data_IF_857366542606
#
_entry.id   IF_857366542606
#
_cell.length_a   1.000
_cell.length_b   1.000
_cell.length_c   1.000
_cell.angle_alpha   90.00
_cell.angle_beta   90.00
_cell.angle_gamma   90.00
#
_symmetry.space_group_name_H-M   'P 1'
#
loop_
_entity.id
_entity.type
_entity.pdbx_description
1 polymer ?
#
# COMPACT_ATOMS: atom_id res chain seq x y z
N UNK A 1 1.97 34.98 -40.41
CA UNK A 1 1.86 33.91 -40.93
C UNK A 1 2.03 32.96 -39.27
N UNK A 2 0.88 31.80 -39.62
CA UNK A 2 0.67 31.01 -38.29
C UNK A 2 0.97 29.36 -39.09
N UNK A 3 1.78 29.24 -38.47
CA UNK A 3 2.07 28.23 -39.39
C UNK A 3 1.77 26.66 -37.63
N UNK A 4 0.24 26.19 -38.18
CA UNK A 4 0.14 24.84 -37.56
C UNK A 4 0.93 23.64 -37.44
N UNK A 5 1.66 23.04 -36.24
CA UNK A 5 2.60 22.27 -36.78
C UNK A 5 1.79 20.76 -35.76
N UNK A 6 1.12 19.85 -36.18
CA UNK A 6 0.31 19.09 -35.43
C UNK A 6 1.56 17.75 -35.06
N UNK A 7 1.81 17.50 -33.94
CA UNK A 7 2.01 16.15 -33.47
C UNK A 7 1.66 15.08 -32.91
N UNK A 8 2.06 13.83 -33.43
CA UNK A 8 1.15 12.93 -33.19
C UNK A 8 2.05 12.16 -31.78
N UNK A 9 1.90 11.73 -30.68
CA UNK A 9 2.46 11.40 -29.44
C UNK A 9 1.61 10.24 -28.95
N UNK A 10 2.11 9.15 -28.84
CA UNK A 10 1.75 7.69 -27.78
C UNK A 10 2.16 7.78 -26.26
N UNK A 11 1.18 7.64 -25.99
CA UNK A 11 0.93 7.71 -24.50
C UNK A 11 1.58 6.50 -23.79
N UNK A 12 2.44 6.19 -22.91
CA UNK A 12 3.24 4.97 -21.97
C UNK A 12 3.01 5.11 -20.90
N UNK A 13 2.68 3.65 -20.56
CA UNK A 13 2.28 3.47 -19.28
C UNK A 13 3.98 3.95 -18.28
N UNK A 14 3.44 4.27 -16.98
CA UNK A 14 4.65 4.79 -16.16
C UNK A 14 5.47 3.63 -15.74
N UNK A 15 6.96 3.77 -15.70
CA UNK A 15 7.63 2.91 -15.36
C UNK A 15 7.54 1.93 -14.34
N UNK A 16 8.06 0.98 -14.64
CA UNK A 16 7.75 0.70 -12.82
C UNK A 16 8.76 1.00 -12.06
N UNK A 17 8.51 0.23 -10.70
CA UNK A 17 9.40 0.85 -9.14
C UNK A 17 10.68 0.13 -9.27
N UNK A 18 11.79 0.68 -9.27
CA UNK A 18 12.49 -0.27 -8.86
C UNK A 18 12.90 0.03 -7.24
N UNK A 19 13.78 -0.80 -6.51
CA UNK A 19 13.76 -0.48 -5.11
C UNK A 19 14.13 0.96 -4.63
N UNK A 20 14.68 1.93 -5.40
CA UNK A 20 14.94 2.99 -5.05
C UNK A 20 14.26 4.03 -5.05
N UNK A 21 13.38 3.72 -6.53
CA UNK A 21 12.18 4.59 -6.65
C UNK A 21 10.65 4.50 -5.44
N UNK A 22 10.44 3.01 -5.03
CA UNK A 22 9.60 2.85 -4.47
C UNK A 22 9.81 3.24 -3.09
N UNK A 23 11.21 3.33 -2.60
CA UNK A 23 11.67 4.08 -1.55
C UNK A 23 11.16 5.76 -1.76
N UNK A 24 11.55 6.19 -2.62
CA UNK A 24 11.13 7.40 -3.03
C UNK A 24 9.42 7.42 -2.90
N UNK A 25 9.12 6.70 -3.76
CA UNK A 25 7.48 6.64 -3.42
C UNK A 25 6.97 6.79 -1.69
N UNK A 26 7.49 5.93 -1.23
CA UNK A 26 6.68 5.76 0.54
C UNK A 26 8.04 7.32 0.74
N UNK A 27 8.74 7.60 0.24
CA UNK A 27 9.05 9.01 1.24
C UNK A 27 7.90 10.20 0.64
N UNK A 28 7.13 10.39 -0.06
CA UNK A 28 6.34 10.77 -0.77
C UNK A 28 5.27 9.92 -1.78
N UNK A 29 4.51 9.73 -0.65
CA UNK A 29 3.28 8.84 -1.22
C UNK A 29 2.15 9.90 -1.92
N UNK A 30 2.20 11.21 -2.20
CA UNK A 30 1.10 12.06 -2.25
C UNK A 30 0.32 11.72 -3.42
N UNK A 31 1.98 11.91 -4.63
CA UNK A 31 1.52 11.64 -5.67
C UNK A 31 0.91 10.31 -6.05
N UNK A 32 0.53 8.98 -5.26
CA UNK A 32 -0.06 7.94 -5.81
C UNK A 32 -1.67 7.93 -4.99
N UNK A 33 -2.32 9.00 -3.87
CA UNK A 33 -3.21 9.43 -3.33
C UNK A 33 -4.39 9.49 -4.52
N UNK A 34 -5.11 8.24 -4.59
CA UNK A 34 -6.27 8.43 -5.25
C UNK A 34 -7.61 9.84 -5.18
N UNK A 35 -7.21 10.67 -3.47
CA UNK A 35 -7.93 11.76 -3.58
C UNK A 35 -6.96 12.67 -2.87
N UNK A 36 -7.20 13.77 -3.57
CA UNK A 36 -6.12 15.03 -3.42
C UNK A 36 -6.67 15.77 -1.93
N UNK A 37 -6.86 14.62 -0.95
CA UNK A 37 -7.12 15.18 0.43
C UNK A 37 -5.62 16.10 0.14
N UNK A 38 -5.76 17.58 0.76
CA UNK A 38 -4.90 18.35 1.13
C UNK A 38 -4.37 18.34 2.64
N UNK A 39 -5.49 17.96 3.47
CA UNK A 39 -4.86 17.54 4.56
C UNK A 39 -4.30 16.13 4.96
N UNK A 40 -4.54 15.02 4.25
CA UNK A 40 -3.95 13.82 4.65
C UNK A 40 -2.08 13.94 4.00
N UNK A 41 -2.46 14.69 2.78
CA UNK A 41 -1.45 14.94 2.17
C UNK A 41 0.05 15.32 2.59
N UNK A 42 -0.57 16.78 3.44
CA UNK A 42 0.50 18.07 4.52
C UNK A 42 0.86 17.06 5.48
N UNK A 43 -0.06 15.98 6.26
CA UNK A 43 0.34 15.39 7.66
C UNK A 43 1.39 14.33 6.81
N UNK A 44 1.08 13.55 5.63
CA UNK A 44 2.22 12.57 5.10
C UNK A 44 3.53 13.56 4.66
N UNK A 45 3.40 14.59 4.10
CA UNK A 45 4.99 14.83 3.93
C UNK A 45 5.24 15.50 5.39
N UNK A 46 4.46 16.06 6.73
CA UNK A 46 5.39 16.80 7.88
C UNK A 46 5.85 14.87 8.78
N UNK A 47 5.11 14.48 8.54
CA UNK A 47 5.36 12.77 8.91
C UNK A 47 6.85 12.12 8.57
N UNK A 48 6.97 12.82 7.33
CA UNK A 48 8.10 11.76 6.49
C UNK A 48 7.75 10.88 5.68
N UNK A 49 6.18 10.81 5.54
CA UNK A 49 5.68 9.52 4.52
C UNK A 49 5.32 8.32 4.75
N UNK A 50 5.38 7.43 4.53
CA UNK A 50 4.73 5.74 5.01
C UNK A 50 6.30 5.05 5.35
N UNK A 51 6.53 4.86 6.55
CA UNK A 51 6.92 4.37 7.22
C UNK A 51 8.11 5.10 7.51
N UNK A 52 9.47 4.98 8.67
CA UNK A 52 10.55 5.69 9.10
C UNK A 52 11.58 5.24 8.17
N UNK A 53 12.30 6.09 8.24
CA UNK A 53 13.62 6.28 7.34
C UNK A 53 14.38 5.05 7.91
N UNK A 54 14.40 4.86 9.26
CA UNK A 54 14.64 3.13 9.40
C UNK A 54 14.00 2.27 9.39
N UNK A 55 12.69 2.35 8.47
CA UNK A 55 12.32 0.62 8.83
C UNK A 55 11.83 0.48 7.04
N UNK A 56 12.32 1.29 6.51
CA UNK A 56 11.47 1.27 4.52
C UNK A 56 11.87 0.26 4.34
N UNK A 57 13.60 0.37 4.50
CA UNK A 57 14.42 -0.77 3.61
C UNK A 57 13.67 -2.18 4.55
N UNK A 58 13.64 -2.26 5.42
CA UNK A 58 13.11 -3.72 6.25
C UNK A 58 11.51 -4.00 5.96
N UNK A 59 10.89 -3.13 5.56
CA UNK A 59 9.43 -3.59 5.07
C UNK A 59 9.62 -3.83 3.37
N UNK A 60 10.60 -3.08 2.48
CA UNK A 60 10.70 -3.78 1.15
C UNK A 60 11.30 -5.05 1.14
N UNK A 61 12.38 -5.60 2.51
CA UNK A 61 12.88 -6.76 2.54
C UNK A 61 11.66 -8.01 3.04
N UNK A 62 10.96 -7.37 3.39
CA UNK A 62 9.69 -8.11 4.11
C UNK A 62 8.38 -8.56 3.32
N UNK A 63 8.77 -7.22 2.14
CA UNK A 63 7.18 -7.29 1.13
C UNK A 63 8.29 -8.84 -0.09
N UNK A 64 9.51 -9.00 -0.12
CA UNK A 64 10.12 -9.66 -0.90
C UNK A 64 10.37 -10.93 -0.22
N UNK A 65 10.60 -11.01 0.75
CA UNK A 65 10.92 -12.50 1.44
C UNK A 65 9.74 -13.04 1.98
N UNK A 66 8.43 -12.32 2.10
CA UNK A 66 6.95 -13.10 1.88
C UNK A 66 6.33 -13.09 0.51
N UNK A 67 7.20 -13.08 -0.40
CA UNK A 67 6.68 -13.43 -1.97
C UNK A 67 5.64 -12.51 -2.18
N UNK A 68 5.34 -10.90 -1.95
CA UNK A 68 4.56 -10.52 -2.41
C UNK A 68 4.89 -9.54 -3.79
N UNK A 69 6.30 -9.33 -3.74
CA UNK A 69 6.76 -8.44 -4.89
C UNK A 69 8.16 -9.53 -5.25
N UNK A 70 8.00 -9.41 -6.45
CA UNK A 70 9.44 -10.14 -7.36
C UNK A 70 10.00 -9.21 -7.93
N UNK A 71 11.34 -9.11 -8.22
CA UNK A 71 12.30 -8.29 -8.83
C UNK A 71 13.23 -8.89 -10.12
N UNK A 72 12.93 -8.45 -11.12
CA UNK A 72 13.12 -9.09 -12.63
C UNK A 72 13.79 -7.63 -13.11
N UNK A 73 15.50 -8.27 -13.11
CA UNK A 73 16.11 -7.42 -13.82
C UNK A 73 15.97 -6.04 -12.24
N UNK A 74 16.27 -4.91 -12.60
CA UNK A 74 15.81 -3.84 -11.56
C UNK A 74 14.51 -3.15 -11.45
N UNK A 75 13.23 -3.84 -11.82
CA UNK A 75 11.99 -3.79 -12.34
C UNK A 75 11.58 -4.77 -10.87
N UNK A 76 10.68 -4.15 -10.14
CA UNK A 76 9.49 -4.52 -9.19
C UNK A 76 8.25 -4.75 -9.77
N UNK A 77 8.12 -6.25 -9.81
CA UNK A 77 6.90 -6.73 -10.00
C UNK A 77 5.99 -6.97 -8.77
N UNK A 78 4.63 -7.14 -9.13
CA UNK A 78 4.07 -7.72 -7.52
C UNK A 78 3.69 -9.12 -8.20
N UNK A 79 3.18 -10.10 -7.62
CA UNK A 79 3.24 -11.17 -7.66
C UNK A 79 1.47 -11.47 -7.55
N UNK A 80 1.05 -12.80 -8.03
CA UNK A 80 -0.22 -13.32 -7.92
C UNK A 80 -1.00 -13.52 -6.42
N UNK A 81 0.17 -13.56 -5.86
CA UNK A 81 -0.59 -13.90 -4.25
C UNK A 81 -0.65 -12.84 -3.02
N UNK A 82 0.45 -11.50 -4.20
CA UNK A 82 -0.15 -10.30 -3.58
C UNK A 82 -1.35 -9.52 -3.85
N UNK A 83 -1.98 -10.13 -5.18
CA UNK A 83 -2.63 -9.83 -6.16
C UNK A 83 -3.89 -9.65 -5.81
N UNK A 84 -3.55 -11.34 -5.15
CA UNK A 84 -5.04 -11.76 -4.73
C UNK A 84 -5.47 -11.35 -3.20
N UNK A 85 -4.29 -10.82 -2.55
CA UNK A 85 -4.39 -10.62 -1.45
C UNK A 85 -5.09 -8.94 -1.19
N UNK A 86 -4.87 -8.71 -1.86
CA UNK A 86 -4.90 -6.80 -2.06
C UNK A 86 -6.44 -7.05 -2.31
N UNK A 87 -6.95 -8.08 -3.02
CA UNK A 87 -8.97 -8.53 -3.39
C UNK A 87 -9.26 -8.32 -2.18
N UNK A 88 -8.53 -9.15 -1.39
CA UNK A 88 -9.14 -9.87 0.00
C UNK A 88 -8.84 -8.37 1.37
N UNK A 89 -8.20 -7.97 1.21
CA UNK A 89 -7.88 -6.53 1.90
C UNK A 89 -9.29 -5.46 2.21
N UNK A 90 -9.78 -5.17 2.79
CA UNK A 90 -10.40 -4.10 2.86
C UNK A 90 -10.06 -2.89 2.41
N UNK A 91 -10.86 -2.11 1.47
CA UNK A 91 -10.13 -0.70 0.70
C UNK A 91 -9.41 0.37 1.72
N UNK A 92 -9.82 0.53 3.16
CA UNK A 92 -9.27 1.54 3.49
C UNK A 92 -7.57 0.73 4.29
N UNK A 93 -7.83 -0.02 4.14
CA UNK A 93 -5.94 -0.23 4.28
C UNK A 93 -5.02 -0.07 3.30
N UNK A 94 -5.51 -0.12 1.94
CA UNK A 94 -5.23 -0.16 0.88
C UNK A 94 -4.62 1.43 0.89
N UNK A 95 -4.72 2.72 1.16
CA UNK A 95 -4.81 3.85 1.12
C UNK A 95 -4.14 4.34 2.50
N UNK A 96 -3.09 5.53 1.87
CA UNK A 96 -1.87 5.93 2.65
C UNK A 96 -2.68 7.01 3.47
N UNK A 97 -4.12 7.35 3.19
CA UNK A 97 -4.81 8.56 3.68
C UNK A 97 -5.35 8.03 5.23
N UNK A 98 -5.14 6.59 5.39
CA UNK A 98 -5.40 6.11 7.11
C UNK A 98 -4.20 6.32 7.81
N UNK A 99 -3.11 6.32 7.64
CA UNK A 99 -1.78 6.27 7.94
C UNK A 99 -1.97 7.62 7.81
N UNK A 100 -2.27 8.65 7.29
CA UNK A 100 -2.02 10.31 7.32
C UNK A 100 -3.17 10.53 8.76
N UNK A 101 -4.20 9.78 8.65
CA UNK A 101 -5.48 10.00 9.71
C UNK A 101 -4.67 9.72 11.16
N UNK A 102 -4.27 8.49 11.32
CA UNK A 102 -3.42 8.09 12.19
C UNK A 102 -2.15 8.86 12.25
N UNK A 103 -1.70 8.89 11.80
CA UNK A 103 -0.46 10.28 12.24
C UNK A 103 -0.75 11.59 12.76
N UNK A 104 -1.92 12.18 12.45
CA UNK A 104 -2.59 13.28 12.79
C UNK A 104 -3.30 13.23 14.23
N UNK A 105 -3.50 12.16 14.73
CA UNK A 105 -4.42 11.86 15.73
C UNK A 105 -2.86 11.91 16.71
N UNK A 106 -2.33 11.09 16.51
CA UNK A 106 -1.29 11.03 17.18
C UNK A 106 -0.21 12.63 17.59
N UNK A 107 -0.16 13.37 16.84
CA UNK A 107 0.23 14.57 16.73
C UNK A 107 -0.64 15.16 17.87
N UNK A 108 -1.55 15.46 17.79
CA UNK A 108 -2.82 15.76 18.84
C UNK A 108 -2.77 15.25 20.02
N UNK A 109 -2.46 14.12 20.37
CA UNK A 109 -2.24 13.44 21.39
C UNK A 109 -0.84 14.26 21.77
N UNK A 110 0.49 14.07 21.46
CA UNK A 110 1.29 14.47 21.64
C UNK A 110 1.58 15.91 21.64
N UNK A 111 0.66 16.76 21.39
CA UNK A 111 0.21 17.95 22.20
C UNK A 111 -0.89 18.47 23.04
N UNK A 112 -1.16 17.27 23.48
CA UNK A 112 -2.05 17.41 24.30
C UNK A 112 -3.40 17.73 24.36
N UNK A 113 -3.80 17.68 23.12
CA UNK A 113 -5.28 18.24 22.45
C UNK A 113 -6.40 17.34 22.18
N UNK A 114 -5.53 15.66 22.50
CA UNK A 114 -6.27 14.42 22.05
C UNK A 114 -5.92 13.00 23.26
N UNK A 115 -7.26 12.65 23.42
CA UNK A 115 -6.84 11.35 24.91
C UNK A 115 -6.30 9.89 23.59
N UNK A 116 -5.31 9.45 24.38
CA UNK A 116 -4.84 8.72 24.12
C UNK A 116 -5.62 7.03 24.35
N UNK A 117 -6.07 7.06 25.32
CA UNK A 117 -7.61 5.97 26.12
C UNK A 117 -8.29 6.15 24.99
N UNK A 118 -8.79 7.38 24.53
CA UNK A 118 -9.95 6.96 23.27
C UNK A 118 -9.56 6.36 21.75
N UNK A 119 -8.17 7.23 21.34
CA UNK A 119 -8.01 7.06 20.57
C UNK A 119 -7.32 4.86 20.19
N UNK A 120 -7.08 4.82 21.60
CA UNK A 120 -6.52 3.30 21.77
C UNK A 120 -7.85 1.76 21.73
N UNK A 121 -9.07 2.81 22.36
CA UNK A 121 -10.21 2.07 22.68
C UNK A 121 -10.74 2.18 21.09
N UNK A 122 -10.46 3.21 20.40
CA UNK A 122 -10.91 3.10 18.69
C UNK A 122 -10.05 2.42 17.71
N UNK A 123 -8.81 2.14 17.91
CA UNK A 123 -8.36 1.21 17.13
C UNK A 123 -8.50 -0.32 17.55
N UNK A 124 -9.01 -0.24 19.05
CA UNK A 124 -9.27 -1.89 19.17
C UNK A 124 -10.63 -1.83 18.57
N UNK A 125 -11.66 -1.08 18.74
CA UNK A 125 -13.11 -1.16 17.78
C UNK A 125 -12.67 -1.62 16.30
N UNK A 126 -11.74 -0.58 15.73
CA UNK A 126 -11.65 -0.60 13.92
C UNK A 126 -11.13 -2.11 13.94
N UNK A 127 -10.24 -2.48 14.52
CA UNK A 127 -9.20 -3.87 14.19
C UNK A 127 -10.30 -5.14 14.39
N UNK A 128 -11.28 -4.91 15.55
CA UNK A 128 -11.83 -5.95 15.68
C UNK A 128 -13.30 -5.88 14.31
N UNK A 129 -13.75 -4.51 13.98
CA UNK A 129 -14.76 -4.94 12.92
C UNK A 129 -13.70 -5.10 11.72
N UNK A 130 -12.67 -4.98 11.43
CA UNK A 130 -12.08 -5.28 10.42
C UNK A 130 -11.80 -6.37 10.39
N UNK A 131 -11.27 -7.33 11.84
CA UNK A 131 -11.51 -8.78 11.45
C UNK A 131 -12.75 -9.71 11.74
N UNK A 132 -13.79 -9.15 11.85
CA UNK A 132 -15.18 -9.46 11.29
C UNK A 132 -15.48 -9.59 10.16
N UNK A 133 -15.24 -8.52 9.02
CA UNK A 133 -15.41 -8.23 7.79
C UNK A 133 -14.04 -9.10 6.77
N UNK A 134 -12.82 -9.32 7.22
CA UNK A 134 -12.35 -10.69 6.52
C UNK A 134 -12.28 -11.81 6.93
N UNK A 135 -12.97 -12.10 7.92
CA UNK A 135 -14.01 -13.77 8.49
C UNK A 135 -15.31 -13.86 7.64
N UNK A 136 -15.57 -12.34 7.85
CA UNK A 136 -16.83 -12.46 6.72
C UNK A 136 -16.94 -12.97 4.73
N UNK A 137 -15.80 -12.45 4.76
CA UNK A 137 -15.47 -12.21 3.78
C UNK A 137 -15.53 -14.14 2.26
N UNK A 138 -16.05 -13.83 1.45
CA UNK A 138 -16.27 -14.41 0.61
C UNK A 138 -15.75 -15.04 -0.10
N UNK A 139 -14.08 -14.30 -0.15
CA UNK A 139 -12.90 -14.26 -1.01
C UNK A 139 -12.19 -16.09 -1.40
N UNK A 140 -11.93 -16.22 -2.02
CA UNK A 140 -11.33 -17.51 -2.17
C UNK A 140 -9.75 -17.56 -2.44
N UNK A 141 -8.38 -17.84 -1.89
CA UNK A 141 -7.49 -17.85 -2.38
C UNK A 141 -7.26 -18.96 -2.90
N UNK A 142 -6.52 -18.55 -4.23
CA UNK A 142 -6.51 -19.52 -5.33
C UNK A 142 -4.96 -19.59 -5.44
N UNK A 143 -3.97 -21.15 -5.36
CA UNK A 143 -2.78 -20.56 -5.93
C UNK A 143 -2.65 -20.81 -7.54
N UNK A 144 -1.47 -19.90 -7.55
CA UNK A 144 -1.33 -19.99 -9.28
C UNK A 144 -0.37 -21.42 -10.06
N UNK A 145 -0.07 -21.75 -9.39
CA UNK A 145 0.71 -23.22 -8.62
C UNK A 145 -0.08 -24.05 -9.31
N UNK A 146 -1.55 -24.28 -8.88
CA UNK A 146 -1.94 -25.28 -8.99
C UNK A 146 -2.03 -25.75 -10.23
N UNK A 147 -1.58 -27.39 -10.85
CA UNK A 147 -1.61 -28.18 -11.94
C UNK A 147 -2.82 -28.87 -11.35
N UNK A 148 -3.27 -29.33 -12.62
CA UNK A 148 -4.21 -30.51 -12.46
C UNK A 148 -3.44 -31.63 -12.27
N UNK A 149 -2.25 -31.62 -12.37
CA UNK A 149 -1.47 -33.02 -11.94
C UNK A 149 -2.23 -33.57 -10.71
N UNK A 150 -1.91 -34.53 -10.43
CA UNK A 150 -2.18 -35.25 -8.80
C UNK A 150 -0.78 -35.91 -8.70
N UNK A 151 -0.62 -35.21 -7.13
CA UNK A 151 0.73 -36.19 -7.01
C UNK A 151 0.93 -37.32 -7.22
N UNK A 152 1.54 -38.02 -6.96
CA UNK A 152 1.38 -39.68 -7.35
C UNK A 152 1.78 -40.44 -6.21
N UNK A 153 2.23 -39.61 -5.45
CA UNK A 153 2.89 -39.79 -3.68
C UNK A 153 1.77 -39.81 -3.19
N UNK A 154 0.86 -38.46 -3.02
CA UNK A 154 0.15 -37.66 -2.37
C UNK A 154 -1.42 -38.34 -2.32
N UNK A 155 -1.66 -39.24 -3.20
CA UNK A 155 -2.96 -39.89 -3.23
C UNK A 155 -3.93 -40.72 -2.79
#
# INVERSE_FOLDING_TARGET
DFSLKKTEGKTKPPARFTEGTLLKAMENPVKYMQQKDAKAAKTLQETGGLGTVATRADIIDKLFSSYLIEKKENEIFITSKAKQLLSLVPEDLKKPELTAEWESRLSAIAKGKASDRKFMREIATYTKELMKQIQNGTGTFRHDNLTNKICPECT
#
